data_IF_535411993807
#
_entry.id   IF_535411993807
#
_cell.length_a   1.000
_cell.length_b   1.000
_cell.length_c   1.000
_cell.angle_alpha   90.00
_cell.angle_beta   90.00
_cell.angle_gamma   90.00
#
_symmetry.space_group_name_H-M   'P 1'
#
loop_
_entity.id
_entity.type
_entity.pdbx_description
1 polymer ?
#
# COMPACT_ATOMS: atom_id res chain seq x y z
N UNK A 1 24.79 3.54 -18.96
CA UNK A 1 23.52 3.05 -20.43
C UNK A 1 22.36 4.86 -20.21
N UNK A 2 21.84 5.63 -21.03
CA UNK A 2 20.85 6.53 -20.77
C UNK A 2 19.51 5.81 -20.02
N UNK A 3 19.61 6.32 -18.80
CA UNK A 3 18.51 6.41 -17.67
C UNK A 3 16.81 6.10 -18.17
N UNK A 4 16.42 6.37 -19.65
CA UNK A 4 15.48 6.68 -20.47
C UNK A 4 14.13 4.91 -20.32
N UNK A 5 14.53 4.02 -19.83
CA UNK A 5 13.86 2.45 -20.29
C UNK A 5 14.03 1.45 -18.81
N UNK A 6 14.09 2.74 -17.63
CA UNK A 6 13.57 1.64 -16.21
C UNK A 6 12.97 2.39 -15.59
N UNK A 7 11.66 1.92 -15.95
CA UNK A 7 10.13 2.21 -15.33
C UNK A 7 9.42 1.34 -14.64
N UNK A 8 8.31 1.38 -14.05
CA UNK A 8 7.83 0.20 -13.36
C UNK A 8 6.48 0.98 -12.90
N UNK A 9 5.54 -0.11 -12.92
CA UNK A 9 3.79 0.68 -12.71
C UNK A 9 3.86 1.56 -11.29
N UNK A 10 2.88 2.41 -10.60
CA UNK A 10 2.91 3.19 -9.73
C UNK A 10 1.17 3.44 -9.56
N UNK A 11 0.73 2.90 -8.55
CA UNK A 11 -0.90 3.92 -8.02
C UNK A 11 -0.86 5.10 -7.88
N UNK A 12 -2.08 5.55 -7.79
CA UNK A 12 -2.44 6.79 -7.43
C UNK A 12 -2.24 7.28 -5.91
N UNK A 13 -2.58 5.83 -4.81
CA UNK A 13 -2.68 6.60 -3.85
C UNK A 13 -1.63 5.72 -3.00
N UNK A 14 -1.36 6.25 -1.63
CA UNK A 14 -0.62 5.65 -0.63
C UNK A 14 -1.46 6.60 0.77
N UNK A 15 -1.51 6.11 2.05
CA UNK A 15 -1.73 6.51 2.80
C UNK A 15 -0.73 7.39 3.87
N UNK A 16 -0.88 8.95 4.02
CA UNK A 16 0.27 9.57 4.68
C UNK A 16 1.56 9.41 5.62
N UNK A 17 0.98 8.19 5.95
CA UNK A 17 2.19 7.40 6.84
C UNK A 17 3.35 6.38 6.01
N UNK A 18 3.02 6.21 4.90
CA UNK A 18 3.59 5.97 3.72
C UNK A 18 4.30 6.97 2.51
N UNK A 19 4.29 8.02 2.86
CA UNK A 19 5.10 8.90 1.83
C UNK A 19 6.01 8.47 1.59
N UNK A 20 6.95 8.01 2.50
CA UNK A 20 8.69 8.06 2.28
C UNK A 20 9.05 6.16 1.60
N UNK A 21 7.98 5.45 1.34
CA UNK A 21 7.96 4.25 1.18
C UNK A 21 8.27 3.85 -0.14
N UNK A 22 9.08 3.19 -0.51
CA UNK A 22 9.03 2.22 -2.16
C UNK A 22 7.87 2.10 -1.98
N UNK A 23 6.86 2.44 -3.70
CA UNK A 23 5.96 1.97 -4.42
C UNK A 23 5.45 1.05 -4.72
N UNK A 24 4.98 -0.18 -4.61
CA UNK A 24 4.94 -1.34 -5.56
C UNK A 24 3.27 -1.49 -5.65
N UNK A 25 2.72 -1.57 -7.04
CA UNK A 25 1.90 -1.89 -7.61
C UNK A 25 1.48 -3.33 -7.30
N UNK A 26 0.56 -3.75 -6.53
CA UNK A 26 -0.18 -5.04 -6.38
C UNK A 26 -1.15 -5.16 -7.19
N UNK A 27 -1.91 -4.82 -7.24
CA UNK A 27 -3.41 -4.52 -8.13
C UNK A 27 -3.62 -3.65 -8.57
N UNK A 28 -4.36 -3.58 -9.95
CA UNK A 28 -5.36 -2.28 -10.73
C UNK A 28 -6.36 -1.64 -9.58
N UNK A 29 -6.50 -0.36 -9.41
CA UNK A 29 -7.87 -0.33 -8.37
C UNK A 29 -8.72 -0.73 -7.86
N UNK A 30 -9.90 -0.68 -7.77
CA UNK A 30 -10.15 -0.92 -6.59
C UNK A 30 -11.46 -2.47 -6.78
N UNK A 31 -11.85 -3.50 -5.99
CA UNK A 31 -12.62 -4.23 -6.91
C UNK A 31 -14.02 -4.07 -6.36
N UNK A 32 -14.68 -3.08 -5.65
CA UNK A 32 -15.65 -2.64 -5.02
C UNK A 32 -16.38 -1.71 -6.16
N UNK A 33 -15.51 -0.55 -5.79
CA UNK A 33 -15.66 0.94 -6.45
C UNK A 33 -16.74 1.66 -6.54
N UNK A 34 -17.73 1.07 -5.65
CA UNK A 34 -19.28 2.00 -5.30
C UNK A 34 -19.58 2.53 -4.20
N UNK A 35 -18.45 2.79 -3.27
CA UNK A 35 -18.48 4.00 -2.32
C UNK A 35 -18.25 5.31 -2.95
N UNK A 36 -19.83 5.91 -1.96
CA UNK A 36 -20.23 7.01 -2.69
C UNK A 36 -18.87 8.29 -2.30
N UNK A 37 -18.41 8.18 -1.29
CA UNK A 37 -17.28 9.79 -0.90
C UNK A 37 -15.81 8.77 -1.53
N UNK A 38 -15.48 7.89 -2.44
CA UNK A 38 -14.39 7.73 -3.02
C UNK A 38 -14.31 7.88 -4.54
N UNK A 39 -13.88 8.94 -4.43
CA UNK A 39 -13.48 9.19 -5.80
C UNK A 39 -12.59 8.87 -6.80
N UNK A 40 -11.64 8.01 -6.21
CA UNK A 40 -9.95 7.85 -7.04
C UNK A 40 -9.87 6.66 -7.81
N UNK A 41 -10.92 5.85 -7.82
CA UNK A 41 -10.97 4.64 -8.84
C UNK A 41 -12.09 4.48 -9.75
N UNK A 42 -13.19 5.76 -10.11
CA UNK A 42 -14.29 5.94 -10.46
C UNK A 42 -14.18 5.57 -11.92
N UNK A 43 -15.28 5.31 -12.70
CA UNK A 43 -15.06 4.57 -13.84
C UNK A 43 -13.75 4.16 -15.01
N UNK A 44 -12.62 3.76 -13.69
CA UNK A 44 -11.48 2.59 -13.90
C UNK A 44 -11.56 1.10 -13.55
N UNK A 45 -11.47 0.08 -14.38
CA UNK A 45 -11.59 -1.27 -14.01
C UNK A 45 -10.73 -2.05 -13.33
N UNK A 46 -11.25 -2.79 -12.30
CA UNK A 46 -10.57 -3.68 -11.92
C UNK A 46 -9.71 -4.59 -12.10
N UNK A 47 -8.25 -4.71 -11.73
CA UNK A 47 -7.38 -6.24 -12.51
C UNK A 47 -6.48 -6.41 -11.46
N UNK A 48 -6.25 -7.71 -11.82
CA UNK A 48 -5.13 -8.46 -10.58
C UNK A 48 -3.85 -8.28 -11.46
N UNK A 49 -2.89 -8.22 -10.89
CA UNK A 49 -1.30 -8.13 -12.01
C UNK A 49 -0.86 -9.73 -11.14
N UNK A 50 -0.06 -10.38 -12.08
CA UNK A 50 0.21 -11.70 -12.41
C UNK A 50 1.60 -11.42 -11.51
N UNK A 51 1.91 -12.50 -10.25
CA UNK A 51 3.66 -12.65 -10.00
C UNK A 51 4.65 -11.71 -10.81
N UNK A 52 4.73 -12.62 -11.85
CA UNK A 52 5.96 -12.08 -13.42
C UNK A 52 5.52 -10.51 -13.73
N UNK A 53 4.32 -9.85 -13.85
CA UNK A 53 4.51 -8.04 -13.96
C UNK A 53 5.19 -7.33 -12.59
N UNK A 54 4.62 -8.26 -11.34
CA UNK A 54 4.92 -7.70 -10.07
C UNK A 54 6.63 -7.49 -9.93
N UNK A 55 6.72 -8.80 -10.25
CA UNK A 55 8.18 -8.76 -9.93
C UNK A 55 9.36 -8.48 -10.36
N UNK A 56 9.00 -8.03 -12.23
CA UNK A 56 9.50 -7.60 -13.40
C UNK A 56 9.75 -5.64 -12.39
N UNK A 57 8.51 -5.81 -11.95
CA UNK A 57 8.73 -4.07 -11.10
C UNK A 57 9.37 -4.08 -9.99
N UNK A 58 9.51 -4.81 -9.18
CA UNK A 58 10.56 -5.03 -7.94
C UNK A 58 11.71 -5.07 -8.29
N UNK A 59 12.16 -5.83 -9.36
CA UNK A 59 13.59 -5.97 -10.01
C UNK A 59 14.08 -4.14 -11.01
N UNK A 60 12.84 -3.91 -11.73
CA UNK A 60 12.57 -2.27 -11.94
C UNK A 60 13.34 -1.43 -10.78
N UNK A 61 12.72 -1.63 -10.04
CA UNK A 61 12.79 -0.61 -9.13
C UNK A 61 14.30 -0.65 -8.27
N UNK A 62 14.62 -1.90 -8.53
CA UNK A 62 16.46 -2.31 -8.06
C UNK A 62 17.20 -1.77 -8.45
N UNK A 63 16.93 -1.74 -10.33
CA UNK A 63 18.01 -1.76 -11.30
C UNK A 63 18.15 0.23 -10.84
N UNK A 64 16.67 1.11 -10.71
CA UNK A 64 17.09 2.30 -10.50
C UNK A 64 17.84 2.22 -9.00
N UNK A 65 17.48 1.68 -8.12
CA UNK A 65 18.59 1.90 -6.75
C UNK A 65 19.73 1.80 -7.23
N UNK A 66 20.25 0.83 -7.72
CA UNK A 66 21.81 0.89 -8.31
C UNK A 66 22.39 1.82 -9.04
N UNK A 67 21.56 2.22 -10.14
CA UNK A 67 21.83 2.96 -11.23
C UNK A 67 22.01 4.83 -10.10
N UNK A 68 21.13 5.19 -9.60
CA UNK A 68 21.41 5.98 -8.11
C UNK A 68 22.38 6.26 -7.32
N UNK A 69 22.87 4.69 -7.30
CA UNK A 69 23.76 4.57 -6.10
C UNK A 69 24.86 4.67 -6.86
N UNK A 70 25.21 4.45 -8.45
CA UNK A 70 26.48 4.92 -9.26
C UNK A 70 26.58 6.30 -9.87
N UNK A 71 25.52 7.29 -10.05
CA UNK A 71 24.93 8.63 -10.01
C UNK A 71 25.69 9.44 -9.10
N UNK A 72 25.73 8.53 -7.66
CA UNK A 72 25.92 9.10 -6.15
C UNK A 72 27.56 9.13 -6.42
N UNK A 73 28.50 7.85 -7.04
CA UNK A 73 30.18 7.76 -7.06
C UNK A 73 30.38 8.60 -8.10
N UNK A 74 29.76 8.94 -9.48
CA UNK A 74 30.29 9.72 -10.50
C UNK A 74 30.05 11.03 -10.04
N UNK A 75 29.19 11.41 -9.13
CA UNK A 75 29.33 12.91 -8.41
C UNK A 75 30.13 12.88 -7.26
N UNK A 76 31.19 11.77 -6.93
CA UNK A 76 32.11 11.95 -6.17
C UNK A 76 31.19 11.87 -4.54
N UNK A 77 30.28 11.18 -4.47
CA UNK A 77 29.56 11.11 -3.15
C UNK A 77 29.63 9.79 -1.96
N UNK A 78 30.30 9.23 -2.84
CA UNK A 78 30.61 7.84 -2.18
C UNK A 78 29.47 6.92 -2.37
N UNK A 79 28.38 6.90 -2.86
CA UNK A 79 27.25 6.05 -2.92
C UNK A 79 26.20 6.80 -1.64
N UNK A 80 26.51 7.71 -1.30
CA UNK A 80 25.40 8.41 -0.50
C UNK A 80 24.73 9.14 -1.43
N UNK A 81 23.10 9.02 -0.65
CA UNK A 81 22.19 9.02 -1.28
C UNK A 81 21.83 10.63 -0.35
N UNK A 82 22.33 11.85 -0.62
CA UNK A 82 22.22 12.90 0.11
C UNK A 82 21.42 14.13 -0.64
N UNK A 83 21.09 15.59 0.25
CA UNK A 83 20.45 16.31 -0.54
C UNK A 83 20.76 16.86 -2.13
N UNK A 84 22.16 16.48 -2.06
CA UNK A 84 23.14 17.14 -3.44
C UNK A 84 22.32 16.69 -4.25
N UNK A 85 22.75 14.76 -4.44
CA UNK A 85 22.28 14.11 -5.26
C UNK A 85 20.43 14.10 -5.33
N UNK A 86 19.80 14.08 -4.49
CA UNK A 86 18.47 14.66 -4.47
C UNK A 86 17.78 15.81 -5.39
N UNK A 87 18.81 16.72 -4.71
CA UNK A 87 18.29 18.06 -5.72
C UNK A 87 18.67 17.95 -7.18
N UNK A 88 19.70 17.03 -7.38
CA UNK A 88 19.85 16.58 -9.05
C UNK A 88 19.14 15.54 -9.71
N UNK A 89 18.62 14.98 -8.83
CA UNK A 89 17.24 14.49 -9.51
C UNK A 89 15.87 14.40 -9.73
N UNK A 90 15.79 16.11 -8.95
CA UNK A 90 14.47 16.66 -8.83
C UNK A 90 14.87 17.58 -9.15
N UNK A 91 15.55 18.43 -9.82
CA UNK A 91 15.77 19.96 -10.50
C UNK A 91 16.00 18.71 -12.02
N UNK A 92 16.81 18.14 -11.96
CA UNK A 92 16.84 17.68 -13.83
C UNK A 92 15.84 16.83 -13.96
N UNK A 93 15.13 17.65 -15.52
CA UNK A 93 14.25 17.00 -16.28
C UNK A 93 14.11 16.05 -16.89
N UNK A 94 15.99 14.69 -16.34
CA UNK A 94 16.13 13.36 -17.34
C UNK A 94 15.10 12.50 -16.69
N UNK A 95 14.89 12.44 -15.52
CA UNK A 95 14.46 11.51 -14.49
C UNK A 95 12.91 11.43 -14.53
N UNK A 96 12.50 10.12 -14.21
CA UNK A 96 11.24 9.62 -14.67
C UNK A 96 10.70 10.28 -13.33
N UNK A 97 9.29 9.90 -12.81
CA UNK A 97 8.41 9.99 -11.64
C UNK A 97 8.97 8.98 -10.67
N UNK A 98 9.28 7.38 -11.25
CA UNK A 98 9.48 6.56 -10.99
C UNK A 98 10.87 6.61 -10.05
N UNK A 99 11.91 7.22 -10.78
CA UNK A 99 13.07 7.49 -10.36
C UNK A 99 13.34 8.36 -9.28
N UNK A 100 12.10 9.61 -9.27
CA UNK A 100 12.36 10.27 -7.98
C UNK A 100 11.75 9.47 -6.92
N UNK A 101 10.69 8.38 -6.98
CA UNK A 101 10.58 7.85 -5.90
C UNK A 101 10.84 6.97 -5.52
N UNK A 102 12.14 6.05 -6.48
CA UNK A 102 12.86 5.58 -5.89
C UNK A 102 13.70 6.59 -4.96
N UNK A 103 14.80 7.57 -5.87
CA UNK A 103 15.44 8.29 -4.69
C UNK A 103 15.14 8.58 -3.51
N UNK A 104 13.67 9.37 -3.16
CA UNK A 104 13.25 9.95 -2.41
C UNK A 104 13.21 8.65 -0.88
N UNK A 105 12.75 7.58 -1.74
CA UNK A 105 12.57 6.34 -0.74
C UNK A 105 14.04 6.18 -0.45
N UNK A 106 15.29 5.90 -1.00
CA UNK A 106 16.82 5.62 -0.58
C UNK A 106 17.12 7.10 0.63
N UNK A 107 16.57 8.40 0.66
CA UNK A 107 17.50 9.51 0.72
C UNK A 107 16.68 9.37 1.89
N UNK A 108 15.28 9.34 2.30
CA UNK A 108 14.88 8.86 3.61
C UNK A 108 15.61 7.79 4.21
N UNK A 109 15.76 6.49 3.54
CA UNK A 109 16.38 5.44 4.30
C UNK A 109 15.32 4.65 5.22
N UNK A 110 14.16 4.75 5.32
CA UNK A 110 12.99 3.96 5.70
C UNK A 110 13.00 2.39 6.10
N UNK A 111 13.71 1.66 4.71
CA UNK A 111 13.06 1.04 4.55
C UNK A 111 12.01 0.11 4.37
N UNK A 112 11.23 0.96 4.29
CA UNK A 112 9.90 0.85 4.25
C UNK A 112 9.20 0.79 2.68
N UNK A 113 8.50 -0.56 2.56
CA UNK A 113 7.67 -0.85 1.11
C UNK A 113 6.04 -0.72 1.48
N UNK A 114 5.37 0.10 0.74
CA UNK A 114 4.07 -0.17 0.41
C UNK A 114 2.97 -0.57 -0.62
N UNK A 115 2.16 -1.60 -0.35
CA UNK A 115 1.42 -2.48 -1.49
C UNK A 115 0.48 -1.57 -1.76
N UNK A 116 0.64 -1.23 -3.11
CA UNK A 116 -0.23 0.16 -3.58
C UNK A 116 -1.54 -0.37 -4.16
N UNK A 117 -2.65 0.63 -4.41
CA UNK A 117 -3.43 0.33 -4.68
C UNK A 117 -4.81 -0.41 -3.30
N UNK A 118 -6.15 -0.63 -4.17
CA UNK A 118 -7.04 -0.67 -2.57
C UNK A 118 -7.53 -1.51 -1.96
N UNK A 119 -6.75 -3.21 -2.62
CA UNK A 119 -7.46 -4.19 -1.85
C UNK A 119 -6.61 -5.48 -2.10
N UNK A 120 -5.07 -5.16 -1.87
CA UNK A 120 -4.29 -6.16 -1.77
C UNK A 120 -4.59 -7.78 -1.77
N UNK A 121 -4.61 -7.76 -0.86
CA UNK A 121 -4.99 -8.75 0.13
C UNK A 121 -6.22 -9.76 -0.94
N UNK A 122 -7.04 -9.18 -2.09
CA UNK A 122 -7.91 -9.98 -2.81
C UNK A 122 -7.43 -10.81 -4.20
N UNK A 123 -5.65 -10.63 -4.01
CA UNK A 123 -4.72 -11.77 -4.50
C UNK A 123 -4.62 -12.56 -4.02
N UNK A 124 -4.34 -13.95 -4.56
CA UNK A 124 -4.20 -15.61 -3.70
C UNK A 124 -2.97 -15.58 -3.03
N UNK A 125 -3.03 -16.25 -1.96
CA UNK A 125 -1.69 -16.31 -0.71
C UNK A 125 -0.31 -16.98 -1.40
N UNK A 126 -0.67 -17.23 -1.85
CA UNK A 126 0.50 -18.17 -2.58
C UNK A 126 1.23 -17.18 -3.00
N UNK A 127 0.61 -16.43 -4.18
CA UNK A 127 1.14 -15.37 -5.35
C UNK A 127 1.36 -13.79 -4.54
N UNK A 128 0.82 -13.93 -2.91
CA UNK A 128 1.65 -12.73 -2.89
C UNK A 128 2.60 -13.14 -1.60
N UNK A 129 2.72 -14.04 -1.59
CA UNK A 129 3.88 -14.88 -0.41
C UNK A 129 5.17 -14.90 -1.33
N UNK A 130 4.82 -15.10 -2.86
CA UNK A 130 5.98 -15.00 -3.81
C UNK A 130 6.26 -13.68 -4.08
N UNK A 131 5.75 -12.63 -4.43
CA UNK A 131 5.69 -11.21 -4.61
C UNK A 131 6.68 -10.40 -3.11
N UNK A 132 6.39 -11.36 -1.87
CA UNK A 132 6.91 -10.56 -0.70
C UNK A 132 8.43 -11.31 -0.54
N UNK A 133 8.66 -12.56 -1.21
CA UNK A 133 9.94 -13.37 -0.94
C UNK A 133 10.64 -12.60 -2.11
N UNK A 134 10.39 -12.66 -3.34
CA UNK A 134 11.14 -11.21 -4.12
C UNK A 134 11.54 -10.10 -3.95
N UNK A 135 10.17 -9.62 -2.96
CA UNK A 135 10.49 -8.01 -2.48
C UNK A 135 11.95 -8.16 -1.74
N UNK A 136 12.12 -9.52 -0.81
CA UNK A 136 13.15 -9.27 0.20
C UNK A 136 14.15 -9.91 -0.16
N UNK A 137 13.93 -10.59 -1.40
CA UNK A 137 15.24 -11.17 -1.80
C UNK A 137 16.01 -9.76 -2.60
N UNK A 138 15.74 -8.99 -3.34
CA UNK A 138 15.96 -7.90 -3.92
C UNK A 138 16.34 -6.60 -3.31
N UNK A 139 15.65 -6.68 -2.14
CA UNK A 139 15.98 -5.71 -0.88
C UNK A 139 16.20 -6.23 0.31
N UNK A 140 17.07 -6.54 0.69
CA UNK A 140 17.35 -6.91 2.08
C UNK A 140 17.06 -6.38 3.24
N UNK A 141 17.60 -5.01 3.07
CA UNK A 141 17.37 -3.74 3.47
C UNK A 141 15.98 -3.32 4.12
N UNK A 142 14.91 -4.11 3.78
CA UNK A 142 13.25 -3.63 3.62
C UNK A 142 12.98 -3.98 5.74
N UNK A 143 12.74 -3.34 5.99
CA UNK A 143 12.18 -3.32 7.39
C UNK A 143 10.99 -4.17 7.47
N UNK A 144 9.95 -2.89 6.88
CA UNK A 144 8.42 -3.17 6.84
C UNK A 144 7.52 -2.53 5.61
N UNK A 145 6.84 -3.81 5.40
CA UNK A 145 6.03 -4.07 4.17
C UNK A 145 3.96 -3.95 4.49
N UNK A 146 3.82 -2.88 3.98
CA UNK A 146 1.83 -2.42 4.06
C UNK A 146 1.83 -2.71 3.13
N UNK A 147 -0.09 -2.34 3.29
CA UNK A 147 -0.81 -2.86 2.36
C UNK A 147 -2.27 -2.46 2.89
N UNK A 148 -2.88 -1.26 1.82
CA UNK A 148 -4.25 -1.26 1.75
C UNK A 148 -5.29 -2.82 1.77
N UNK A 149 -5.70 -2.87 2.39
CA UNK A 149 -6.94 -3.72 2.01
C UNK A 149 -8.87 -3.70 2.55
N UNK A 150 -9.57 -4.23 1.97
CA UNK A 150 -10.94 -4.47 2.61
C UNK A 150 -11.09 -5.55 3.34
N UNK A 151 -12.00 -5.06 4.74
CA UNK A 151 -12.28 -5.93 5.47
C UNK A 151 -13.12 -6.90 4.93
N UNK A 152 -14.58 -6.58 4.15
CA UNK A 152 -14.79 -7.91 3.05
C UNK A 152 -13.88 -8.98 2.56
N UNK A 153 -12.71 -8.84 1.93
CA UNK A 153 -11.67 -9.55 1.58
C UNK A 153 -10.91 -10.30 2.67
N UNK A 154 -10.68 -9.61 3.31
CA UNK A 154 -9.87 -10.64 5.10
C UNK A 154 -10.65 -11.69 5.21
N UNK A 155 -12.21 -11.03 5.93
CA UNK A 155 -13.15 -12.21 6.23
C UNK A 155 -13.58 -13.45 5.30
N UNK A 156 -12.92 -13.84 3.98
CA UNK A 156 -13.09 -14.56 3.20
C UNK A 156 -11.74 -15.22 3.10
N UNK A 157 -10.82 -14.66 3.88
CA UNK A 157 -9.59 -15.14 3.86
C UNK A 157 -9.49 -16.62 5.13
N UNK A 158 -8.39 -17.18 5.40
CA UNK A 158 -8.36 -18.27 6.11
C UNK A 158 -7.64 -17.03 7.16
N UNK A 159 -7.15 -17.74 8.40
CA UNK A 159 -6.45 -17.24 9.40
C UNK A 159 -5.08 -18.06 8.72
N UNK A 160 -4.95 -19.42 8.22
CA UNK A 160 -3.46 -19.73 7.80
C UNK A 160 -2.85 -18.81 6.57
N UNK A 161 -3.36 -18.75 5.72
CA UNK A 161 -3.53 -18.03 4.36
C UNK A 161 -3.03 -16.39 5.12
N UNK A 162 -3.51 -16.16 6.08
CA UNK A 162 -2.74 -14.45 6.82
C UNK A 162 -1.70 -14.49 7.34
N UNK A 163 -1.46 -15.59 7.86
CA UNK A 163 0.12 -16.23 8.59
C UNK A 163 1.27 -16.14 7.72
N UNK A 164 0.56 -16.99 6.62
CA UNK A 164 1.46 -17.75 5.85
C UNK A 164 2.01 -15.58 4.80
N UNK A 165 1.36 -15.22 4.95
CA UNK A 165 1.21 -13.79 4.41
C UNK A 165 2.50 -13.09 5.18
N UNK A 166 1.84 -12.97 6.80
CA UNK A 166 2.57 -12.47 7.69
C UNK A 166 4.22 -12.89 7.58
N UNK A 167 4.47 -14.26 7.62
CA UNK A 167 5.73 -15.13 7.94
C UNK A 167 6.24 -14.68 6.11
N UNK A 168 5.45 -14.08 5.49
CA UNK A 168 6.54 -13.80 3.88
C UNK A 168 6.81 -12.06 4.22
N UNK A 169 7.11 -11.64 5.05
CA UNK A 169 7.17 -10.25 5.25
C UNK A 169 5.59 -9.20 5.37
N UNK A 170 4.93 -9.37 5.26
CA UNK A 170 3.56 -8.24 5.34
C UNK A 170 3.66 -7.66 6.49
N UNK A 171 3.96 -6.73 7.19
CA UNK A 171 3.79 -6.22 8.84
C UNK A 171 2.42 -5.27 9.08
N UNK A 172 1.75 -4.56 7.88
CA UNK A 172 0.56 -4.04 8.35
C UNK A 172 -0.66 -3.84 7.26
N UNK A 173 -1.73 -3.87 7.90
CA UNK A 173 -2.90 -3.69 6.88
C UNK A 173 -3.42 -2.20 7.57
N UNK A 174 -3.61 -1.83 5.89
CA UNK A 174 -4.04 -0.38 6.63
C UNK A 174 -5.78 -0.48 6.12
N UNK A 175 -6.69 -0.43 6.62
CA UNK A 175 -8.79 -0.52 6.62
C UNK A 175 -9.40 0.53 6.36
N UNK A 176 -9.57 0.98 5.46
CA UNK A 176 -10.81 2.18 6.01
C UNK A 176 -11.78 1.65 6.56
N UNK A 177 -12.49 1.88 7.99
CA UNK A 177 -13.65 1.68 8.94
C UNK A 177 -14.79 2.80 8.08
N UNK A 178 -13.85 3.95 8.28
CA UNK A 178 -14.76 5.10 7.35
C UNK A 178 -15.90 5.58 8.96
N UNK A 179 -16.83 4.19 9.44
CA UNK A 179 -17.53 4.68 10.30
C UNK A 179 -18.25 3.44 10.87
N UNK A 180 -18.30 2.76 12.57
CA UNK A 180 -19.05 1.42 12.85
C UNK A 180 -20.24 1.41 12.98
N UNK A 181 -21.36 2.45 11.93
CA UNK A 181 -22.94 2.49 12.05
C UNK A 181 -22.93 2.22 10.55
N UNK A 182 -23.48 0.83 10.92
CA UNK A 182 -24.22 0.19 9.56
C UNK A 182 -25.36 0.90 9.02
N UNK A 183 -26.17 1.15 9.25
CA UNK A 183 -27.00 2.47 8.48
C UNK A 183 -26.39 3.46 7.82
N UNK A 184 -25.20 4.19 8.11
CA UNK A 184 -23.98 4.46 7.45
C UNK A 184 -23.13 4.16 6.28
N UNK A 185 -22.58 2.68 6.66
CA UNK A 185 -22.66 1.94 6.13
C UNK A 185 -22.91 2.03 4.75
N UNK A 186 -23.88 1.51 5.14
CA UNK A 186 -25.10 0.67 3.83
C UNK A 186 -25.35 2.29 2.85
N UNK A 187 -25.67 3.53 3.51
CA UNK A 187 -25.83 4.79 2.79
C UNK A 187 -24.85 4.95 1.89
N UNK A 188 -23.54 4.99 2.61
CA UNK A 188 -22.06 5.35 1.79
C UNK A 188 -21.95 4.18 1.12
N UNK A 189 -22.61 3.35 0.54
CA UNK A 189 -22.61 1.79 -0.29
C UNK A 189 -20.60 1.15 -0.08
N UNK A 190 -20.55 1.13 1.39
CA UNK A 190 -19.26 0.52 1.38
C UNK A 190 -18.90 -0.85 1.31
N UNK A 191 -20.33 -1.52 1.34
CA UNK A 191 -20.10 -3.18 0.86
C UNK A 191 -19.67 -4.24 2.09
N UNK A 192 -20.02 -3.54 3.60
CA UNK A 192 -19.41 -4.54 4.25
C UNK A 192 -20.09 -4.20 5.67
N UNK A 193 -20.50 -4.72 7.04
CA UNK A 193 -20.83 -4.57 7.91
C UNK A 193 -19.99 -4.06 8.86
N UNK A 194 -20.42 -3.55 10.22
CA UNK A 194 -19.55 -3.41 11.44
C UNK A 194 -18.93 -4.74 11.97
N UNK A 195 -19.76 -5.95 12.04
CA UNK A 195 -19.65 -7.07 12.15
C UNK A 195 -18.10 -7.34 11.14
N UNK A 196 -18.12 -7.53 10.31
CA UNK A 196 -16.95 -7.85 9.31
C UNK A 196 -16.01 -6.76 9.57
N UNK A 197 -15.60 -5.85 10.22
CA UNK A 197 -14.68 -4.93 10.63
C UNK A 197 -14.21 -5.27 11.44
N UNK A 198 -15.06 -5.72 12.60
CA UNK A 198 -14.61 -6.43 13.56
C UNK A 198 -13.96 -7.85 13.33
N UNK A 199 -14.42 -8.54 12.75
CA UNK A 199 -13.98 -10.16 12.22
C UNK A 199 -12.76 -9.71 11.43
N UNK A 200 -12.50 -8.97 10.30
CA UNK A 200 -11.32 -8.45 9.83
C UNK A 200 -10.24 -8.47 10.59
N UNK A 201 -10.43 -7.27 11.55
CA UNK A 201 -9.19 -6.72 12.34
C UNK A 201 -8.79 -7.45 13.20
N UNK A 202 -9.94 -8.82 13.62
CA UNK A 202 -9.08 -9.12 14.61
C UNK A 202 -8.18 -10.62 14.02
N UNK A 203 -8.72 -11.08 12.73
CA UNK A 203 -8.20 -11.57 11.99
C UNK A 203 -7.10 -11.55 11.22
N UNK A 204 -6.51 -10.05 11.40
CA UNK A 204 -4.88 -9.34 11.14
C UNK A 204 -4.64 -9.81 12.16
N UNK A 205 -4.97 -9.04 13.16
CA UNK A 205 -4.10 -9.08 14.66
C UNK A 205 -3.53 -10.35 15.31
N UNK A 206 -4.83 -11.92 14.82
CA UNK A 206 -4.49 -12.52 15.08
C UNK A 206 -3.41 -13.86 14.20
N UNK A 207 -3.65 -12.97 12.77
CA UNK A 207 -2.15 -13.63 12.26
C UNK A 207 -1.07 -12.82 12.07
N UNK A 208 -0.82 -12.13 13.33
CA UNK A 208 0.26 -11.26 13.69
C UNK A 208 0.69 -10.03 13.41
N UNK A 209 -0.10 -9.41 12.76
CA UNK A 209 0.20 -8.22 11.95
C UNK A 209 -0.62 -6.86 12.54
N UNK A 210 0.30 -5.84 12.08
CA UNK A 210 -0.57 -4.37 13.00
C UNK A 210 -2.00 -4.00 11.90
N UNK A 211 -2.81 -3.51 12.38
CA UNK A 211 -4.22 -2.92 11.94
C UNK A 211 -3.94 -1.63 12.00
N UNK A 212 -4.18 -1.05 10.65
CA UNK A 212 -4.56 0.65 11.09
C UNK A 212 -5.86 1.16 10.43
N UNK A 213 -6.58 1.45 11.31
CA UNK A 213 -7.79 1.95 11.04
C UNK A 213 -8.06 3.56 10.75
N UNK A 214 -8.74 4.00 9.23
CA UNK A 214 -9.17 5.06 9.51
C UNK A 214 -10.77 5.35 9.95
N UNK A 215 -11.10 6.38 10.33
CA UNK A 215 -12.17 6.60 10.40
C UNK A 215 -12.48 8.49 9.84
N UNK A 216 -13.66 8.50 9.45
CA UNK A 216 -13.91 9.30 8.10
C UNK A 216 -15.17 10.50 9.43
N UNK A 217 -14.44 11.50 10.27
CA UNK A 217 -15.72 12.15 11.13
C UNK A 217 -16.20 13.27 10.50
N UNK A 218 -17.51 13.29 10.17
CA UNK A 218 -18.67 13.84 10.09
C UNK A 218 -19.63 13.16 8.69
N UNK A 219 -18.82 11.87 7.94
CA UNK A 219 -19.49 11.20 7.04
C UNK A 219 -21.20 10.84 6.96
N UNK A 220 -21.59 10.94 8.29
CA UNK A 220 -23.15 10.67 8.79
C UNK A 220 -23.69 12.24 8.87
N UNK A 221 -22.74 13.41 8.21
CA UNK A 221 -23.57 14.94 8.74
C UNK A 221 -23.93 14.76 10.02
N UNK A 222 -24.94 15.98 9.78
CA UNK A 222 -25.61 16.77 11.39
C UNK A 222 -26.94 15.31 11.76
N UNK A 223 -26.85 14.53 10.54
CA UNK A 223 -28.52 13.47 11.02
C UNK A 223 -27.97 12.13 11.60
N UNK A 224 -26.61 12.03 11.28
CA UNK A 224 -26.08 10.75 12.23
C UNK A 224 -25.05 10.80 12.86
N UNK A 225 -24.54 11.76 13.33
CA UNK A 225 -23.13 11.79 13.92
C UNK A 225 -23.24 11.48 15.45
N UNK A 226 -24.11 11.15 16.41
CA UNK A 226 -24.38 10.86 17.37
C UNK A 226 -24.56 8.71 17.33
N UNK A 227 -24.65 8.43 16.68
CA UNK A 227 -24.65 7.04 16.02
C UNK A 227 -23.30 6.52 15.16
N UNK A 228 -22.92 7.43 14.83
CA UNK A 228 -21.68 7.33 13.50
C UNK A 228 -20.60 7.26 14.96
N UNK A 229 -20.51 8.42 15.70
CA UNK A 229 -19.61 8.01 17.12
C UNK A 229 -19.10 7.14 17.87
N UNK A 230 -20.66 6.56 17.99
CA UNK A 230 -21.12 5.95 19.69
C UNK A 230 -20.51 4.33 18.72
N UNK A 231 -21.37 3.85 17.58
CA UNK A 231 -20.84 2.80 17.01
C UNK A 231 -19.71 2.77 16.40
N UNK A 232 -19.00 3.60 16.15
CA UNK A 232 -17.48 3.70 15.57
C UNK A 232 -16.68 3.13 16.82
N UNK A 233 -16.81 4.22 17.66
CA UNK A 233 -15.97 3.46 19.23
C UNK A 233 -16.51 2.00 19.81
N UNK A 234 -17.34 1.62 19.35
CA UNK A 234 -18.07 0.38 20.17
C UNK A 234 -16.93 -0.77 19.16
N UNK A 235 -17.04 -0.64 17.76
CA UNK A 235 -16.52 -1.37 16.77
C UNK A 235 -14.52 -1.71 17.06
N UNK A 236 -14.23 -0.40 17.34
CA UNK A 236 -12.66 -0.45 18.08
C UNK A 236 -12.47 -0.66 19.34
N UNK A 237 -13.38 -1.01 20.08
CA UNK A 237 -13.10 -1.57 21.58
C UNK A 237 -13.24 -2.80 21.49
#
# INVERSE_FOLDING_TARGET
MKSGNMSFEQGPIRPPSEAQSLLIRVTRNCPWNQCLFCPVYKGKKFSLRTVEEITKDIRAAKNIASDIKSLSWEMGLSGAVNEHLIRRIFEGGAFSEQYRSVAAWLFYGTGAVFLQDADNLVMKAADLVEVLKCLREEFPEITRVTTYSRSRTIVRKSLDSLKKIRDAGLNRVHIGLETGYDPLLKFMRKGVSAEQHVTAGRLVIEAGMELSEYVMPGLGGTAMWREHAIETARVLN
#
